data_IF_495998926386
#
_entry.id   IF_495998926386
#
_cell.length_a   1.000
_cell.length_b   1.000
_cell.length_c   1.000
_cell.angle_alpha   90.00
_cell.angle_beta   90.00
_cell.angle_gamma   90.00
#
_symmetry.space_group_name_H-M   'P 1'
#
loop_
_entity.id
_entity.type
_entity.pdbx_description
1 polymer ?
#
# COMPACT_ATOMS: atom_id res chain seq x y z
N UNK A 1 3.36 61.77 -40.92
CA UNK A 1 4.10 61.61 -39.75
C UNK A 1 4.00 59.79 -38.97
N UNK A 2 5.13 59.65 -38.91
CA UNK A 2 4.60 57.58 -38.09
C UNK A 2 4.80 57.74 -36.84
N UNK A 3 3.80 57.31 -36.28
CA UNK A 3 3.90 56.95 -34.83
C UNK A 3 3.72 55.06 -34.92
N UNK A 4 4.93 54.44 -34.95
CA UNK A 4 5.97 53.93 -33.77
C UNK A 4 4.97 53.87 -32.46
N UNK A 5 5.71 52.49 -32.25
CA UNK A 5 5.95 51.61 -31.62
C UNK A 5 4.89 51.32 -30.21
N UNK A 6 4.46 50.10 -30.19
CA UNK A 6 4.46 49.54 -28.54
C UNK A 6 4.32 48.07 -29.02
N UNK A 7 5.27 47.13 -29.09
CA UNK A 7 4.69 45.59 -29.33
C UNK A 7 5.12 45.06 -27.55
N UNK A 8 4.07 44.49 -26.81
CA UNK A 8 4.36 44.14 -25.33
C UNK A 8 4.92 42.78 -25.57
N UNK A 9 6.18 42.66 -25.23
CA UNK A 9 6.89 40.88 -25.36
C UNK A 9 6.18 41.03 -24.34
N UNK A 10 5.41 39.91 -24.09
CA UNK A 10 5.06 39.24 -22.47
C UNK A 10 5.85 37.78 -22.71
N UNK A 11 6.61 38.07 -21.90
CA UNK A 11 7.78 36.98 -21.38
C UNK A 11 7.07 35.97 -20.47
N UNK A 12 6.70 34.95 -21.33
CA UNK A 12 5.86 33.72 -20.10
C UNK A 12 7.45 32.71 -19.29
N UNK A 13 7.39 33.58 -18.22
CA UNK A 13 8.58 32.75 -17.09
C UNK A 13 7.49 31.43 -17.28
N UNK A 14 7.81 30.26 -17.88
CA UNK A 14 7.10 28.71 -17.37
C UNK A 14 8.22 28.16 -16.41
N UNK A 15 7.94 28.62 -14.94
CA UNK A 15 8.43 27.78 -13.95
C UNK A 15 8.54 26.17 -14.35
N UNK A 16 9.19 25.79 -15.01
CA UNK A 16 9.49 24.48 -15.00
C UNK A 16 10.50 23.56 -13.26
N UNK A 17 9.31 23.10 -12.62
CA UNK A 17 9.66 22.16 -11.46
C UNK A 17 9.75 20.91 -11.86
N UNK A 18 11.02 20.64 -12.52
CA UNK A 18 11.85 19.38 -12.27
C UNK A 18 12.26 18.83 -11.30
N UNK A 19 11.62 18.48 -10.16
CA UNK A 19 12.21 17.79 -9.37
C UNK A 19 13.30 16.60 -9.82
N UNK A 20 14.29 16.63 -10.04
CA UNK A 20 15.20 15.55 -10.83
C UNK A 20 15.58 14.61 -9.73
N UNK A 21 14.74 14.02 -8.69
CA UNK A 21 15.28 12.75 -7.76
C UNK A 21 16.15 12.34 -8.20
N UNK A 22 17.53 12.44 -7.77
CA UNK A 22 18.33 11.40 -8.40
C UNK A 22 18.55 9.91 -7.78
N UNK A 23 17.93 8.96 -8.25
CA UNK A 23 17.93 7.67 -8.66
C UNK A 23 18.87 6.99 -8.12
N UNK A 24 19.64 6.94 -6.93
CA UNK A 24 20.78 6.00 -6.61
C UNK A 24 20.77 4.77 -7.23
N UNK A 25 21.44 4.22 -8.14
CA UNK A 25 21.63 2.99 -8.33
C UNK A 25 22.65 2.55 -7.51
N UNK A 26 21.99 2.11 -6.53
CA UNK A 26 22.53 1.26 -5.48
C UNK A 26 22.05 -0.26 -6.44
N UNK A 27 23.68 -0.77 -6.74
CA UNK A 27 23.93 -2.19 -7.19
C UNK A 27 23.10 -3.19 -6.02
N UNK A 28 22.01 -3.54 -6.53
CA UNK A 28 21.26 -4.41 -5.31
C UNK A 28 22.06 -5.37 -4.45
N UNK A 29 22.84 -5.29 -3.67
CA UNK A 29 23.87 -5.78 -2.47
C UNK A 29 22.28 -7.27 -2.13
N UNK A 30 22.37 -7.84 -2.35
CA UNK A 30 21.42 -9.03 -1.44
C UNK A 30 21.40 -8.68 -0.30
N UNK A 31 20.97 -8.90 0.54
CA UNK A 31 20.80 -8.76 1.62
C UNK A 31 20.96 -9.97 2.31
N UNK A 32 22.18 -10.43 3.37
CA UNK A 32 22.33 -11.41 4.01
C UNK A 32 20.89 -11.83 4.61
N UNK A 33 21.02 -13.37 4.77
CA UNK A 33 19.86 -13.96 5.83
C UNK A 33 19.59 -13.43 7.12
N UNK A 34 18.93 -13.08 7.88
CA UNK A 34 19.27 -12.30 9.56
C UNK A 34 18.61 -13.65 9.74
N UNK A 35 19.43 -13.76 11.38
CA UNK A 35 18.98 -14.60 12.09
C UNK A 35 17.38 -15.30 12.22
N UNK A 36 16.36 -14.48 12.17
CA UNK A 36 14.63 -14.24 12.22
C UNK A 36 14.22 -14.70 10.90
N UNK A 37 15.35 -15.19 9.58
CA UNK A 37 14.07 -14.93 8.37
C UNK A 37 15.43 -15.68 7.48
N UNK A 38 15.70 -16.98 7.15
CA UNK A 38 16.45 -17.48 6.41
C UNK A 38 16.26 -17.80 4.80
N UNK A 39 14.96 -18.62 5.02
CA UNK A 39 14.24 -18.93 3.43
C UNK A 39 13.06 -17.85 3.23
N UNK A 40 12.98 -18.01 1.72
CA UNK A 40 12.04 -17.08 1.08
C UNK A 40 10.70 -16.97 1.70
N UNK A 41 10.37 -18.56 1.88
CA UNK A 41 9.27 -18.25 2.29
C UNK A 41 8.79 -18.07 4.04
N UNK A 42 9.68 -18.26 4.65
CA UNK A 42 9.87 -17.59 5.83
C UNK A 42 9.28 -16.56 6.09
N UNK A 43 10.48 -15.73 4.99
CA UNK A 43 9.94 -13.80 4.58
C UNK A 43 8.21 -13.50 3.98
N UNK A 44 8.08 -14.27 3.47
CA UNK A 44 6.87 -14.50 2.80
C UNK A 44 5.56 -14.78 4.03
N UNK A 45 5.58 -15.51 4.57
CA UNK A 45 5.08 -15.44 6.45
C UNK A 45 4.94 -14.53 6.88
N UNK A 46 6.44 -14.00 7.37
CA UNK A 46 6.41 -13.08 8.02
C UNK A 46 6.19 -11.87 8.03
N UNK A 47 5.81 -11.32 6.61
CA UNK A 47 5.50 -10.36 5.89
C UNK A 47 3.89 -10.22 6.08
N UNK A 48 2.91 -11.29 6.18
CA UNK A 48 1.85 -11.76 5.86
C UNK A 48 0.76 -11.42 4.47
N UNK A 49 -0.55 -11.30 5.30
CA UNK A 49 -1.40 -10.85 3.99
C UNK A 49 -1.38 -11.63 3.05
N UNK A 50 -1.46 -12.84 3.47
CA UNK A 50 -1.19 -14.14 2.40
C UNK A 50 -0.48 -13.59 1.55
N UNK A 51 0.55 -13.50 1.64
CA UNK A 51 1.64 -13.27 0.64
C UNK A 51 2.24 -14.85 -0.29
N UNK A 52 2.42 -15.80 1.07
CA UNK A 52 2.72 -17.25 0.65
C UNK A 52 1.86 -18.11 -0.04
N UNK A 53 0.62 -17.21 0.26
CA UNK A 53 -0.14 -18.34 -1.49
C UNK A 53 -0.35 -17.41 -2.75
N UNK A 54 0.26 -16.28 -2.96
CA UNK A 54 0.49 -15.40 -4.26
C UNK A 54 1.14 -15.54 -4.67
N UNK A 55 2.58 -15.75 -4.00
CA UNK A 55 4.26 -15.78 -4.53
C UNK A 55 4.74 -16.82 -3.85
N UNK A 56 5.43 -17.76 -4.25
CA UNK A 56 6.61 -18.36 -4.37
C UNK A 56 7.77 -17.91 -5.27
N UNK A 57 8.97 -18.33 -4.53
CA UNK A 57 10.60 -18.11 -5.01
C UNK A 57 10.85 -19.35 -4.26
N UNK A 58 11.79 -19.80 -5.06
CA UNK A 58 12.91 -21.28 -5.10
C UNK A 58 13.89 -20.66 -4.14
N UNK A 59 14.52 -19.66 -4.21
CA UNK A 59 15.82 -19.21 -4.07
C UNK A 59 15.64 -18.04 -3.26
N UNK A 60 16.69 -17.55 -2.63
CA UNK A 60 16.66 -16.57 -1.58
C UNK A 60 17.42 -15.28 -2.74
N UNK A 61 18.20 -15.84 -3.71
CA UNK A 61 18.66 -14.67 -4.39
C UNK A 61 17.77 -14.26 -5.65
N UNK A 62 16.53 -15.02 -6.08
CA UNK A 62 16.23 -14.57 -6.77
C UNK A 62 14.69 -14.15 -6.24
N UNK A 63 14.44 -13.97 -5.31
CA UNK A 63 13.61 -13.46 -4.37
C UNK A 63 14.23 -11.68 -4.53
N UNK A 64 15.07 -11.49 -4.11
CA UNK A 64 15.90 -10.28 -3.74
C UNK A 64 16.29 -9.44 -5.20
N UNK A 65 16.56 -10.40 -6.12
CA UNK A 65 16.61 -9.92 -7.56
C UNK A 65 15.32 -9.31 -8.22
N UNK A 66 14.24 -10.07 -8.02
CA UNK A 66 12.73 -9.92 -8.62
C UNK A 66 12.74 -8.52 -8.80
N UNK A 67 12.05 -7.64 -9.69
CA UNK A 67 11.82 -6.17 -9.95
C UNK A 67 10.32 -6.06 -9.81
N UNK A 68 9.55 -5.24 -9.71
CA UNK A 68 8.33 -5.08 -10.31
C UNK A 68 7.44 -5.65 -11.36
N UNK A 69 8.63 -5.83 -12.50
CA UNK A 69 8.25 -6.02 -13.75
C UNK A 69 7.69 -7.66 -13.87
N UNK A 70 9.17 -8.23 -13.32
CA UNK A 70 9.03 -10.03 -12.87
C UNK A 70 8.08 -10.36 -11.51
N UNK A 71 7.15 -9.74 -11.07
CA UNK A 71 6.11 -9.38 -10.34
C UNK A 71 4.76 -9.24 -10.73
N UNK A 72 4.89 -8.45 -11.89
CA UNK A 72 4.12 -8.32 -13.09
C UNK A 72 3.62 -9.44 -13.63
N UNK A 73 4.41 -10.33 -14.41
CA UNK A 73 4.68 -11.66 -15.12
C UNK A 73 4.05 -12.58 -14.17
N UNK A 74 5.30 -12.88 -12.83
CA UNK A 74 3.99 -13.44 -12.17
C UNK A 74 2.54 -13.39 -11.43
N UNK A 75 1.97 -12.65 -11.76
CA UNK A 75 0.54 -12.83 -12.24
C UNK A 75 0.01 -11.80 -10.63
N UNK A 76 0.80 -11.33 -9.92
CA UNK A 76 0.47 -10.58 -8.51
C UNK A 76 -0.02 -9.34 -8.43
N UNK A 77 -1.44 -8.86 -8.35
CA UNK A 77 -1.62 -8.11 -8.12
C UNK A 77 -1.33 -6.79 -7.55
N UNK A 78 -1.39 -5.59 -8.30
CA UNK A 78 -0.78 -3.94 -8.66
C UNK A 78 -0.40 -3.79 -6.48
N UNK A 79 -1.35 -3.85 -5.76
CA UNK A 79 -1.12 -3.98 -4.31
C UNK A 79 -0.37 -4.77 -3.27
N UNK A 80 -0.32 -5.71 -3.66
CA UNK A 80 0.39 -7.02 -3.60
C UNK A 80 2.06 -6.68 -3.61
N UNK A 81 2.27 -6.63 -5.21
CA UNK A 81 3.64 -6.34 -5.79
C UNK A 81 4.35 -5.12 -4.66
N UNK A 82 3.20 -3.96 -5.02
CA UNK A 82 4.19 -2.62 -4.52
C UNK A 82 4.17 -2.67 -2.76
N UNK A 83 3.48 -3.32 -1.74
CA UNK A 83 4.04 -4.22 -0.83
C UNK A 83 4.79 -5.02 -0.65
N UNK A 84 5.06 -5.84 -1.69
CA UNK A 84 6.37 -6.48 -1.25
C UNK A 84 7.51 -6.26 -1.88
N UNK A 85 7.60 -4.94 -2.46
CA UNK A 85 9.01 -4.33 -2.86
C UNK A 85 8.91 -3.26 -2.29
N UNK A 86 8.17 -2.66 -0.84
CA UNK A 86 8.17 -1.87 0.07
C UNK A 86 8.61 -2.75 1.28
N UNK A 87 8.49 -3.87 1.41
CA UNK A 87 9.30 -4.80 2.90
C UNK A 87 10.45 -5.27 2.62
N UNK A 88 10.87 -5.50 1.40
CA UNK A 88 11.92 -5.56 0.69
C UNK A 88 13.03 -4.45 1.17
N UNK A 89 12.25 -3.24 0.89
CA UNK A 89 13.17 -2.04 1.05
C UNK A 89 13.29 -1.87 2.46
N UNK A 90 12.17 -2.02 3.32
CA UNK A 90 12.26 -2.09 4.86
C UNK A 90 13.43 -2.90 5.09
N UNK A 91 13.35 -4.22 4.57
CA UNK A 91 14.25 -5.38 5.42
C UNK A 91 15.89 -4.83 4.42
N UNK A 92 16.16 -4.22 3.79
CA UNK A 92 17.12 -3.84 3.21
C UNK A 92 17.94 -2.65 3.83
N UNK A 93 17.37 -1.88 4.55
CA UNK A 93 17.69 -0.71 5.53
C UNK A 93 17.59 -1.22 7.13
N UNK A 94 16.87 -2.73 7.36
CA UNK A 94 17.23 -2.95 8.78
C UNK A 94 16.28 -2.82 9.74
N UNK A 95 15.20 -2.43 9.33
CA UNK A 95 14.22 -1.95 10.18
C UNK A 95 13.42 -3.71 10.35
N UNK A 96 13.40 -4.10 11.87
CA UNK A 96 12.52 -5.18 12.26
C UNK A 96 10.79 -5.37 11.63
N UNK A 97 10.88 -6.95 11.94
CA UNK A 97 9.02 -7.16 10.55
C UNK A 97 8.33 -6.74 11.76
N UNK A 98 8.63 -7.08 13.00
CA UNK A 98 7.35 -6.35 14.04
C UNK A 98 6.98 -4.96 13.85
N UNK A 99 7.96 -3.72 13.51
CA UNK A 99 7.29 -2.98 13.06
C UNK A 99 6.63 -2.45 12.06
N UNK A 100 6.92 -3.18 11.04
CA UNK A 100 6.03 -2.61 9.52
C UNK A 100 5.20 -3.73 9.25
N UNK A 101 5.44 -4.80 9.69
CA UNK A 101 4.27 -6.00 8.83
C UNK A 101 2.92 -5.74 9.77
N UNK A 102 1.82 -5.36 9.09
CA UNK A 102 0.86 -4.92 9.31
C UNK A 102 -0.92 -5.75 8.79
N UNK A 103 -1.28 -6.72 9.51
CA UNK A 103 -2.09 -7.33 9.23
C UNK A 103 -3.41 -6.42 7.80
N UNK A 104 -4.06 -6.96 6.51
CA UNK A 104 -5.02 -5.93 6.06
C UNK A 104 -6.04 -6.30 7.11
N UNK A 105 -6.33 -4.57 7.33
CA UNK A 105 -7.59 -4.36 8.44
C UNK A 105 -8.78 -5.13 8.11
N UNK A 106 -9.62 -5.75 8.92
CA UNK A 106 -10.84 -6.65 9.05
C UNK A 106 -11.73 -5.71 8.09
N UNK A 107 -12.74 -6.53 7.00
CA UNK A 107 -13.71 -6.30 6.29
C UNK A 107 -14.40 -5.17 7.34
N UNK A 108 -15.09 -4.24 7.08
CA UNK A 108 -15.89 -3.24 7.43
C UNK A 108 -17.41 -4.19 7.99
N UNK A 109 -17.92 -4.64 9.00
CA UNK A 109 -18.94 -5.60 8.85
C UNK A 109 -20.23 -4.52 9.02
N UNK A 110 -20.34 -3.38 8.67
CA UNK A 110 -20.94 -2.31 8.56
C UNK A 110 -20.56 -0.99 7.16
N UNK A 111 -21.41 -1.60 5.75
CA UNK A 111 -21.63 -0.60 5.08
C UNK A 111 -22.19 0.62 5.17
N UNK A 112 -21.71 2.04 5.74
CA UNK A 112 -22.77 3.23 5.46
C UNK A 112 -21.21 4.49 5.56
N UNK A 113 -22.26 5.57 5.92
CA UNK A 113 -21.61 6.68 6.50
C UNK A 113 -21.73 7.19 8.12
N UNK A 114 -21.32 6.31 8.99
CA UNK A 114 -21.16 6.92 10.50
C UNK A 114 -22.26 5.99 10.99
N UNK A 115 -22.40 6.36 12.19
CA UNK A 115 -23.11 5.66 12.87
C UNK A 115 -24.27 6.07 12.76
N UNK A 116 -24.77 7.55 11.78
CA UNK A 116 -26.38 7.43 11.13
C UNK A 116 -27.00 6.54 10.50
N UNK A 117 -26.60 5.70 10.12
CA UNK A 117 -26.79 4.68 8.79
C UNK A 117 -26.34 3.36 8.66
N UNK A 118 -27.06 2.05 9.52
CA UNK A 118 -26.28 1.13 9.94
C UNK A 118 -27.46 -0.06 8.69
N UNK A 119 -27.19 -1.03 8.00
CA UNK A 119 -27.69 -2.22 6.97
C UNK A 119 -28.96 -1.60 6.74
N UNK A 120 -28.88 -0.62 5.98
CA UNK A 120 -29.70 -0.16 5.38
C UNK A 120 -31.07 0.88 5.90
N UNK A 121 -30.75 1.02 7.41
CA UNK A 121 -31.34 2.08 8.42
C UNK A 121 -30.78 3.15 8.67
N UNK A 122 -31.29 4.57 8.95
CA UNK A 122 -30.76 5.42 9.48
C UNK A 122 -31.46 5.63 10.78
N UNK A 123 -30.32 5.50 11.66
CA UNK A 123 -30.06 5.23 12.99
C UNK A 123 -30.19 7.07 13.49
N UNK A 124 -31.40 7.73 13.80
CA UNK A 124 -31.77 8.67 14.33
C UNK A 124 -31.46 8.61 15.65
N UNK A 125 -31.11 9.21 16.59
CA UNK A 125 -30.64 9.45 17.98
C UNK A 125 -31.91 8.78 19.04
N UNK A 126 -31.89 7.97 19.98
CA UNK A 126 -33.37 8.01 20.84
C UNK A 126 -34.21 7.06 20.31
N UNK A 127 -34.31 6.50 19.45
CA UNK A 127 -35.91 5.65 18.88
C UNK A 127 -35.55 4.28 18.34
N UNK A 128 -34.22 3.49 19.15
CA UNK A 128 -34.57 2.12 18.50
C UNK A 128 -34.17 1.21 19.84
N UNK A 129 -35.73 1.10 20.31
CA UNK A 129 -36.05 0.37 21.52
C UNK A 129 -36.05 -0.79 20.55
N UNK A 130 -35.37 -1.91 21.19
CA UNK A 130 -35.56 -3.51 20.60
C UNK A 130 -36.70 -3.84 20.66
N UNK A 131 -37.60 -4.22 20.17
CA UNK A 131 -38.89 -4.33 20.31
C UNK A 131 -38.93 -5.91 20.87
N UNK A 132 -37.69 -7.01 20.26
CA UNK A 132 -37.75 -8.20 20.58
C UNK A 132 -36.95 -8.79 22.33
N UNK A 133 -37.51 -7.75 22.74
CA UNK A 133 -37.60 -8.25 24.66
C UNK A 133 -38.99 -7.92 24.97
N UNK A 134 -39.77 -8.04 24.30
CA UNK A 134 -41.34 -7.10 24.74
C UNK A 134 -42.34 -8.78 24.32
N UNK A 135 -41.55 -9.45 23.49
CA UNK A 135 -42.43 -10.49 23.70
C UNK A 135 -42.79 -11.95 24.11
N UNK A 136 -41.75 -11.57 25.64
CA UNK A 136 -41.70 -12.95 26.58
C UNK A 136 -42.53 -12.83 28.01
N UNK A 137 -43.24 -11.90 27.87
CA UNK A 137 -44.54 -12.14 28.73
C UNK A 137 -46.13 -11.91 28.23
N UNK A 138 -46.60 -13.44 27.95
CA UNK A 138 -47.67 -13.88 28.01
C UNK A 138 -47.67 -15.30 28.95
#
# INVERSE_FOLDING_TARGET
MLASRCGAIFSSATRSCTSVLARSLTTATIPPPRASVKTPEEFLKSIGRSMETKFSAESWEELWTKTGADLKEAGLAVRDRRYMLWCMGKYRRGFPFEEFVHEPPPKKTVRGWGPSVQNGKRIRSRVHQDKSKKKRKS
#
